data_IF_742268465414
#
_entry.id   IF_742268465414
#
_cell.length_a   1.000
_cell.length_b   1.000
_cell.length_c   1.000
_cell.angle_alpha   90.00
_cell.angle_beta   90.00
_cell.angle_gamma   90.00
#
_symmetry.space_group_name_H-M   'P 1'
#
loop_
_entity.id
_entity.type
_entity.pdbx_description
1 polymer ?
#
# COMPACT_ATOMS: atom_id res chain seq x y z
N UNK A 1 -1.00 10.45 23.07
CA UNK A 1 -0.37 10.31 21.99
C UNK A 1 -1.45 11.02 20.67
N UNK A 2 -0.88 11.62 19.87
CA UNK A 2 -1.69 12.07 18.85
C UNK A 2 -1.98 10.97 17.97
N UNK A 3 -3.43 11.31 17.23
CA UNK A 3 -3.99 10.64 16.48
C UNK A 3 -2.75 9.77 15.12
N UNK A 4 -2.55 8.63 15.45
CA UNK A 4 -1.38 8.40 13.59
C UNK A 4 -2.69 8.06 12.95
N UNK A 5 -2.52 8.62 11.52
CA UNK A 5 -4.00 8.22 10.81
C UNK A 5 -3.12 6.59 10.07
N UNK A 6 -3.75 5.62 10.20
CA UNK A 6 -3.56 4.61 10.03
C UNK A 6 -2.81 4.51 8.56
N UNK A 7 -2.33 4.86 7.96
CA UNK A 7 -0.94 4.65 6.97
C UNK A 7 0.20 4.45 7.56
N UNK A 8 0.28 5.35 8.65
CA UNK A 8 1.74 5.98 9.67
C UNK A 8 1.64 5.06 10.44
N UNK A 9 0.57 4.06 11.20
CA UNK A 9 0.31 3.03 12.44
C UNK A 9 1.09 1.15 10.76
N UNK A 10 0.66 1.19 10.08
CA UNK A 10 0.93 0.38 8.61
C UNK A 10 1.89 0.45 8.88
N UNK A 11 2.65 1.65 8.20
CA UNK A 11 3.79 1.99 7.85
C UNK A 11 5.05 1.71 8.90
N UNK A 12 4.97 1.94 10.28
CA UNK A 12 5.67 1.85 11.40
C UNK A 12 5.63 0.34 11.39
N UNK A 13 4.65 -0.47 11.46
CA UNK A 13 4.53 -2.25 11.84
C UNK A 13 5.67 -2.69 10.55
N UNK A 14 5.01 -2.40 9.39
CA UNK A 14 5.84 -3.01 8.33
C UNK A 14 7.54 -2.78 8.58
N UNK A 15 7.44 -1.39 8.89
CA UNK A 15 9.38 -1.03 9.19
C UNK A 15 9.71 -1.84 10.79
N UNK A 16 9.09 -2.01 11.41
CA UNK A 16 9.35 -3.28 12.62
C UNK A 16 9.24 -4.44 12.32
N UNK A 17 9.39 -5.28 10.96
CA UNK A 17 9.15 -6.46 11.07
C UNK A 17 10.35 -6.98 10.57
N UNK A 18 11.63 -5.89 10.38
CA UNK A 18 13.40 -6.54 10.59
C UNK A 18 14.14 -5.28 9.83
N UNK A 19 15.44 -5.46 10.01
CA UNK A 19 16.37 -4.23 9.72
C UNK A 19 16.63 -4.36 8.41
N UNK A 20 16.06 -5.36 7.45
CA UNK A 20 16.14 -5.57 5.68
C UNK A 20 14.70 -5.35 5.47
N UNK A 21 13.80 -5.03 6.06
CA UNK A 21 12.55 -4.72 5.70
C UNK A 21 12.63 -2.98 5.24
N UNK A 22 12.65 -2.92 3.53
CA UNK A 22 12.18 -1.38 3.45
C UNK A 22 11.28 -1.43 2.74
N UNK A 23 10.00 -0.31 3.18
CA UNK A 23 8.48 -0.47 2.83
C UNK A 23 8.74 1.08 1.99
N UNK A 24 7.96 0.19 0.55
CA UNK A 24 8.13 1.42 -0.48
C UNK A 24 6.87 2.29 -0.80
N UNK A 25 6.34 2.66 0.14
CA UNK A 25 5.04 3.32 0.11
C UNK A 25 4.39 4.40 -1.06
N UNK A 26 4.01 4.15 -2.10
CA UNK A 26 3.72 5.17 -3.37
C UNK A 26 2.42 6.30 -3.15
N UNK A 27 2.47 7.42 -3.44
CA UNK A 27 1.55 8.24 -3.48
C UNK A 27 2.00 9.24 -4.21
N UNK A 28 0.35 10.37 -4.81
CA UNK A 28 0.70 11.09 -6.05
C UNK A 28 0.11 13.04 -5.05
N UNK A 29 -0.24 12.64 -3.54
CA UNK A 29 -0.15 13.42 -2.90
C UNK A 29 0.86 13.93 -1.92
N UNK A 30 1.29 15.64 -1.61
CA UNK A 30 2.24 15.88 -1.03
C UNK A 30 1.75 15.43 0.33
N UNK A 31 0.48 15.75 0.79
CA UNK A 31 0.23 15.62 2.44
C UNK A 31 0.56 14.04 2.40
N UNK A 32 0.33 13.00 2.11
CA UNK A 32 0.20 11.68 2.20
C UNK A 32 2.30 11.41 2.74
N UNK A 33 2.80 11.78 1.41
CA UNK A 33 4.24 11.68 1.22
C UNK A 33 4.95 12.56 2.72
N UNK A 34 4.48 13.82 3.52
CA UNK A 34 4.32 14.04 4.92
C UNK A 34 4.01 13.44 5.84
N UNK A 35 2.91 12.59 5.63
CA UNK A 35 2.59 11.83 6.54
C UNK A 35 3.29 10.20 6.62
N UNK A 36 3.30 9.70 5.62
CA UNK A 36 4.47 8.48 5.19
C UNK A 36 5.55 8.71 5.82
N UNK A 37 6.04 9.98 5.80
CA UNK A 37 7.30 9.87 7.02
C UNK A 37 7.36 10.32 8.17
N UNK A 38 6.51 10.69 8.67
CA UNK A 38 5.61 10.76 10.04
C UNK A 38 6.30 9.15 10.82
N UNK A 39 6.10 8.38 9.91
CA UNK A 39 5.74 6.82 10.00
C UNK A 39 7.03 6.34 11.03
N UNK A 40 8.13 7.18 10.43
CA UNK A 40 9.39 6.57 10.73
C UNK A 40 9.69 7.05 12.46
N UNK A 41 8.78 7.91 12.93
CA UNK A 41 8.99 8.56 13.98
C UNK A 41 8.14 7.66 15.45
N UNK A 42 7.42 6.97 14.60
CA UNK A 42 6.38 5.97 15.64
C UNK A 42 6.83 5.03 16.43
N UNK A 43 7.23 4.67 17.39
CA UNK A 43 7.58 3.44 18.01
C UNK A 43 6.29 2.79 18.37
N UNK A 44 6.77 1.50 18.39
CA UNK A 44 6.09 0.50 18.83
C UNK A 44 6.45 -0.41 19.64
N UNK A 45 5.62 -0.50 20.82
CA UNK A 45 6.85 -1.56 22.22
C UNK A 45 6.25 -3.13 21.62
N UNK A 46 6.84 -4.14 22.28
CA UNK A 46 6.88 -5.16 21.81
C UNK A 46 5.18 -5.73 22.22
N UNK A 47 4.77 -4.81 22.71
CA UNK A 47 3.24 -5.41 22.99
C UNK A 47 2.43 -4.91 22.18
N UNK A 48 2.61 -3.47 21.62
CA UNK A 48 1.82 -2.85 20.34
C UNK A 48 1.93 -4.16 19.67
N UNK A 49 3.36 -4.23 18.64
CA UNK A 49 3.74 -5.49 17.81
C UNK A 49 3.19 -6.62 18.19
N UNK A 50 3.06 -7.51 19.54
CA UNK A 50 2.26 -8.77 19.63
C UNK A 50 0.51 -8.43 19.41
N UNK A 51 -0.03 -7.35 19.61
CA UNK A 51 -1.20 -7.05 19.60
C UNK A 51 -1.61 -6.87 17.76
N UNK A 52 -1.15 -6.09 17.35
CA UNK A 52 -0.88 -6.07 16.05
C UNK A 52 -1.02 -7.38 15.34
N UNK A 53 -0.26 -8.08 15.31
CA UNK A 53 0.35 -9.51 15.09
C UNK A 53 -1.07 -10.49 15.22
N UNK A 54 -1.42 -9.73 16.41
CA UNK A 54 -2.57 -10.96 16.17
C UNK A 54 -3.61 -10.35 15.49
N UNK A 55 -3.99 -9.53 15.37
CA UNK A 55 -5.08 -9.28 13.85
C UNK A 55 -4.52 -9.59 12.21
N UNK A 56 -3.22 -9.98 11.81
CA UNK A 56 -2.76 -10.15 10.87
C UNK A 56 -2.22 -11.67 10.61
N UNK A 57 -3.15 -12.96 11.19
CA UNK A 57 -3.18 -14.06 10.92
C UNK A 57 -2.58 -14.21 9.45
N UNK A 58 -0.88 -14.95 9.09
CA UNK A 58 -0.94 -15.13 7.98
C UNK A 58 -1.69 -16.52 7.55
N UNK A 59 -2.69 -16.72 7.81
CA UNK A 59 -3.54 -18.50 7.61
C UNK A 59 -4.69 -17.27 7.04
N UNK A 60 -4.79 -16.47 7.26
CA UNK A 60 -6.29 -15.99 6.95
C UNK A 60 -6.05 -14.47 5.78
N UNK A 61 -5.10 -14.32 5.34
CA UNK A 61 -4.69 -13.86 3.95
C UNK A 61 -4.10 -14.57 2.56
N UNK A 62 -5.31 -15.56 2.00
CA UNK A 62 -4.49 -16.18 1.09
C UNK A 62 -4.82 -15.62 -0.28
N UNK A 63 -4.65 -14.35 -0.99
CA UNK A 63 -5.03 -13.80 -2.20
C UNK A 63 -4.33 -13.82 -3.21
N UNK A 64 -5.19 -13.86 -4.41
CA UNK A 64 -4.42 -13.82 -5.55
C UNK A 64 -4.03 -12.70 -5.89
N UNK A 65 -3.05 -12.64 -6.57
CA UNK A 65 -2.47 -11.13 -7.64
C UNK A 65 -3.56 -10.22 -8.19
N UNK A 66 -4.32 -10.49 -8.75
CA UNK A 66 -5.06 -9.80 -9.03
C UNK A 66 -7.20 -10.13 -8.55
N UNK A 67 -7.70 -9.41 -8.16
CA UNK A 67 -9.39 -10.01 -8.48
C UNK A 67 -9.64 -10.29 -9.93
N UNK A 68 -10.42 -11.10 -9.81
CA UNK A 68 -10.65 -11.70 -11.19
C UNK A 68 -11.48 -10.91 -12.02
N UNK A 69 -12.06 -9.66 -11.43
CA UNK A 69 -13.00 -8.68 -12.14
C UNK A 69 -11.83 -7.43 -13.09
N UNK A 70 -10.94 -7.50 -12.14
CA UNK A 70 -9.38 -6.57 -12.74
C UNK A 70 -9.21 -7.23 -14.65
N UNK A 71 -8.97 -8.47 -14.83
CA UNK A 71 -8.40 -9.30 -15.91
C UNK A 71 -9.33 -9.26 -17.20
N UNK A 72 -10.97 -9.16 -16.97
CA UNK A 72 -11.85 -9.52 -17.77
C UNK A 72 -12.22 -8.54 -18.80
N UNK A 73 -12.00 -7.27 -18.54
CA UNK A 73 -12.01 -5.76 -19.57
C UNK A 73 -11.20 -5.23 -20.26
N UNK A 74 -10.13 -5.94 -20.53
CA UNK A 74 -8.78 -5.22 -20.85
C UNK A 74 -9.38 -5.02 -22.50
N UNK A 75 -10.21 -5.72 -23.09
CA UNK A 75 -10.57 -5.04 -24.76
C UNK A 75 -11.74 -3.74 -24.61
N UNK A 76 -12.07 -3.42 -23.15
CA UNK A 76 -13.58 -2.38 -23.34
C UNK A 76 -12.67 -1.07 -23.65
N UNK A 77 -11.76 -0.59 -23.20
CA UNK A 77 -10.58 0.49 -22.99
C UNK A 77 -9.91 0.23 -24.59
N UNK A 78 -9.36 -0.55 -25.09
CA UNK A 78 -8.73 -1.03 -26.11
C UNK A 78 -8.54 0.00 -27.11
N UNK A 79 -9.37 1.13 -27.39
CA UNK A 79 -9.91 1.85 -28.58
C UNK A 79 -8.39 2.74 -29.16
N UNK A 80 -7.79 2.40 -30.27
CA UNK A 80 -6.97 3.80 -30.40
C UNK A 80 -7.47 4.57 -31.34
N UNK A 81 -6.90 5.48 -31.42
CA UNK A 81 -7.38 6.66 -32.47
C UNK A 81 -7.17 6.79 -33.66
N UNK A 82 -8.17 6.42 -34.74
CA UNK A 82 -8.12 6.26 -36.31
C UNK A 82 -7.85 7.99 -36.59
N UNK A 83 -7.99 9.10 -35.66
CA UNK A 83 -7.66 10.14 -36.27
C UNK A 83 -5.95 10.42 -36.03
N UNK A 84 -4.94 9.95 -35.19
CA UNK A 84 -3.26 9.99 -35.35
C UNK A 84 -3.17 9.66 -36.69
N UNK A 85 -3.51 8.56 -37.36
CA UNK A 85 -2.84 7.72 -38.66
C UNK A 85 -3.51 8.36 -39.64
N UNK A 86 -4.03 9.46 -39.62
CA UNK A 86 -4.37 9.82 -41.21
C UNK A 86 -4.10 11.22 -41.83
N UNK A 87 -2.86 11.98 -40.72
CA UNK A 87 -1.76 12.82 -41.55
C UNK A 87 -0.39 12.22 -42.10
N UNK A 88 -0.64 11.99 -43.36
CA UNK A 88 0.69 11.48 -44.08
C UNK A 88 0.11 11.91 -45.66
#
# INVERSE_FOLDING_TARGET
MPPSRFPQLALAWVHHQGSDVCPIPGTIKIQNLKSNIKALSVKLTPEDMSELESYASVDDIKGARYQPSHSTYTWMNSDTPLSSWRNN
#
